data_IF_155917072965
#
_entry.id   IF_155917072965
#
_cell.length_a   1.000
_cell.length_b   1.000
_cell.length_c   1.000
_cell.angle_alpha   90.00
_cell.angle_beta   90.00
_cell.angle_gamma   90.00
#
_symmetry.space_group_name_H-M   'P 1'
#
loop_
_entity.id
_entity.type
_entity.pdbx_description
1 polymer ?
#
# COMPACT_ATOMS: atom_id res chain seq x y z
N UNK A 1 20.33 4.16 -23.93
CA UNK A 1 19.66 4.59 -23.40
C UNK A 1 18.07 3.87 -23.03
N UNK A 2 17.54 3.83 -21.67
CA UNK A 2 16.76 2.79 -21.51
C UNK A 2 15.69 4.11 -22.42
N UNK A 3 14.58 3.21 -23.17
CA UNK A 3 13.23 3.39 -23.25
C UNK A 3 12.26 3.91 -22.32
N UNK A 4 12.15 5.30 -22.11
CA UNK A 4 11.17 5.83 -20.87
C UNK A 4 9.77 5.66 -21.58
N UNK A 5 9.40 5.53 -22.66
CA UNK A 5 8.09 5.14 -23.45
C UNK A 5 7.61 3.64 -23.01
N UNK A 6 8.24 2.89 -22.92
CA UNK A 6 8.34 1.10 -22.66
C UNK A 6 8.30 1.25 -21.00
N UNK A 7 9.11 1.61 -20.44
CA UNK A 7 9.19 1.43 -18.97
C UNK A 7 6.95 2.41 -18.66
N UNK A 8 6.91 3.92 -18.93
CA UNK A 8 5.90 4.01 -18.49
C UNK A 8 4.58 3.47 -19.13
N UNK A 9 4.31 2.97 -21.01
CA UNK A 9 3.56 1.55 -20.61
C UNK A 9 3.37 0.19 -19.60
N UNK A 10 4.49 -0.15 -19.26
CA UNK A 10 4.76 -1.58 -18.42
C UNK A 10 3.85 -0.84 -17.18
N UNK A 11 4.18 0.55 -16.57
CA UNK A 11 3.83 0.85 -15.20
C UNK A 11 2.52 1.07 -15.18
N UNK A 12 1.97 1.51 -16.18
CA UNK A 12 0.39 1.89 -16.71
C UNK A 12 -0.64 0.78 -16.50
N UNK A 13 0.30 -0.72 -17.60
CA UNK A 13 -0.48 -1.60 -17.59
C UNK A 13 -0.97 -2.71 -16.24
N UNK A 14 0.43 -2.45 -15.32
CA UNK A 14 0.28 -3.41 -14.66
C UNK A 14 -0.47 -2.72 -13.09
N UNK A 15 0.16 -1.25 -12.86
CA UNK A 15 -0.84 -0.63 -12.23
C UNK A 15 -2.25 -0.66 -12.21
N UNK A 16 -3.11 -0.77 -13.46
CA UNK A 16 -4.14 -1.08 -14.26
C UNK A 16 -4.72 -2.57 -14.11
N UNK A 17 -3.50 -3.21 -13.81
CA UNK A 17 -4.23 -4.89 -13.57
C UNK A 17 -4.00 -4.66 -12.30
N UNK A 18 -3.23 -4.25 -11.35
CA UNK A 18 -3.43 -4.45 -9.72
C UNK A 18 -5.11 -3.64 -9.84
N UNK A 19 -5.38 -2.56 -10.10
CA UNK A 19 -5.80 -1.59 -9.38
C UNK A 19 -7.62 -2.54 -9.96
N UNK A 20 -7.66 -3.09 -10.97
CA UNK A 20 -8.69 -4.17 -11.75
C UNK A 20 -9.16 -5.34 -10.89
N UNK A 21 -7.92 -5.25 -10.42
CA UNK A 21 -7.84 -7.28 -9.99
C UNK A 21 -8.15 -6.75 -7.95
N UNK A 22 -7.50 -6.03 -7.57
CA UNK A 22 -8.21 -5.35 -6.55
C UNK A 22 -9.23 -5.04 -6.42
N UNK A 23 -10.22 -4.40 -7.08
CA UNK A 23 -11.35 -3.96 -7.49
C UNK A 23 -12.48 -5.55 -7.65
N UNK A 24 -11.72 -6.28 -7.92
CA UNK A 24 -12.63 -7.54 -8.39
C UNK A 24 -12.98 -8.06 -6.55
N UNK A 25 -12.45 -7.73 -5.35
CA UNK A 25 -12.54 -8.01 -4.31
C UNK A 25 -13.00 -7.04 -3.55
N UNK A 26 -13.82 -6.53 -3.82
CA UNK A 26 -15.21 -5.24 -3.21
C UNK A 26 -16.21 -6.07 -3.06
N UNK A 27 -17.08 -5.93 -2.01
CA UNK A 27 -16.66 -4.69 -0.79
C UNK A 27 -15.93 -5.54 0.33
N UNK A 28 -14.79 -6.78 0.02
CA UNK A 28 -13.83 -7.42 1.19
C UNK A 28 -13.65 -5.79 1.69
N UNK A 29 -13.52 -6.44 2.84
CA UNK A 29 -12.96 -5.47 4.43
C UNK A 29 -12.59 -6.67 5.43
N UNK A 30 -11.22 -6.44 5.92
CA UNK A 30 -11.04 -6.96 7.19
C UNK A 30 -11.41 -6.49 8.48
N UNK A 31 -11.91 -7.50 8.99
CA UNK A 31 -13.16 -7.02 10.01
C UNK A 31 -11.82 -6.21 11.61
N UNK A 32 -10.13 -6.70 11.04
CA UNK A 32 -9.37 -6.33 12.32
C UNK A 32 -9.15 -4.37 11.55
N UNK A 33 -9.83 -4.12 10.48
CA UNK A 33 -9.97 -2.72 9.79
C UNK A 33 -10.67 -1.57 11.06
N UNK A 34 -11.66 -2.11 11.00
CA UNK A 34 -12.49 -1.63 12.40
C UNK A 34 -11.86 -1.20 13.41
N UNK A 35 -10.82 -1.67 14.08
CA UNK A 35 -10.04 -1.23 15.03
C UNK A 35 -9.11 -0.13 14.79
N UNK A 36 -8.75 0.25 13.81
CA UNK A 36 -8.18 1.56 12.91
C UNK A 36 -9.18 2.60 12.86
N UNK A 37 -10.19 2.25 12.40
CA UNK A 37 -11.33 3.24 12.06
C UNK A 37 -12.03 3.31 13.36
N UNK A 38 -12.25 2.84 14.39
CA UNK A 38 -12.49 3.27 15.43
C UNK A 38 -11.33 4.37 16.53
N UNK A 39 -10.51 4.09 16.45
CA UNK A 39 -9.11 4.77 16.33
C UNK A 39 -9.26 6.19 15.42
N UNK A 40 -9.15 5.96 14.79
CA UNK A 40 -9.15 7.00 13.70
C UNK A 40 -10.35 7.87 13.81
N UNK A 41 -11.75 7.70 13.64
CA UNK A 41 -12.79 8.18 14.24
C UNK A 41 -12.66 9.01 16.05
N UNK A 42 -12.40 8.08 16.61
CA UNK A 42 -12.13 9.01 18.06
C UNK A 42 -11.18 10.33 18.17
N UNK A 43 -10.04 10.29 17.26
CA UNK A 43 -9.49 11.29 17.55
C UNK A 43 -9.94 12.73 16.32
N UNK A 44 -10.34 12.30 15.15
CA UNK A 44 -11.70 12.94 14.53
C UNK A 44 -12.31 13.24 15.58
N UNK A 45 -13.10 13.14 16.68
CA UNK A 45 -14.00 13.38 17.47
C UNK A 45 -13.52 14.43 18.72
N UNK A 46 -12.10 14.03 18.84
CA UNK A 46 -11.39 15.19 19.50
C UNK A 46 -10.92 14.51 21.04
N UNK A 47 -11.79 12.70 20.80
CA UNK A 47 -11.07 12.37 21.98
C UNK A 47 -9.82 11.43 21.95
N UNK A 48 -8.74 11.91 21.23
CA UNK A 48 -7.74 11.31 21.15
C UNK A 48 -7.12 9.82 20.64
N UNK A 49 -6.11 8.91 20.55
CA UNK A 49 -6.52 7.71 20.07
C UNK A 49 -6.22 6.98 21.32
N UNK A 50 -8.05 6.92 21.31
CA UNK A 50 -8.50 6.01 22.31
C UNK A 50 -9.52 5.14 22.14
N UNK A 51 -9.93 4.03 23.22
CA UNK A 51 -10.44 3.10 22.08
C UNK A 51 -12.10 3.73 22.83
N UNK A 52 -12.21 3.69 24.19
CA UNK A 52 -13.32 4.05 24.74
C UNK A 52 -13.21 5.65 26.00
N UNK A 53 -14.44 5.69 26.76
CA UNK A 53 -14.11 6.63 27.66
C UNK A 53 -13.26 6.21 28.60
N UNK A 54 -12.92 6.63 29.81
CA UNK A 54 -11.89 6.26 30.73
C UNK A 54 -10.46 6.51 30.45
N UNK A 55 -9.60 5.25 31.06
CA UNK A 55 -8.16 4.99 30.90
C UNK A 55 -7.57 4.78 29.48
N UNK A 56 -6.72 5.78 28.69
CA UNK A 56 -6.10 5.42 27.59
C UNK A 56 -5.44 4.01 27.36
N UNK A 57 -5.70 3.49 26.58
CA UNK A 57 -4.87 1.93 26.36
C UNK A 57 -4.88 2.33 24.77
N UNK A 58 -3.57 1.98 24.21
CA UNK A 58 -3.40 1.75 23.15
C UNK A 58 -3.40 0.48 22.82
N UNK A 59 -4.47 0.19 21.78
CA UNK A 59 -4.99 -0.98 20.95
C UNK A 59 -4.46 -1.08 19.56
N UNK A 60 -3.80 -0.40 18.43
CA UNK A 60 -3.75 -0.66 17.49
C UNK A 60 -1.98 -1.05 17.74
N UNK A 61 -1.98 -1.66 16.02
CA UNK A 61 -0.39 -1.67 16.16
C UNK A 61 0.11 -1.12 14.83
N UNK A 62 -0.60 0.01 13.88
CA UNK A 62 -0.47 0.54 12.67
C UNK A 62 -0.79 2.24 12.89
N UNK A 63 -0.10 2.52 13.61
CA UNK A 63 0.09 4.18 14.44
C UNK A 63 0.14 5.16 13.40
N UNK A 64 0.73 5.04 11.94
CA UNK A 64 0.79 5.52 11.28
C UNK A 64 -0.37 5.27 9.99
N UNK A 65 -0.78 4.17 9.75
CA UNK A 65 -1.68 3.95 9.41
C UNK A 65 -2.93 4.53 9.83
N UNK A 66 -3.58 4.73 10.86
CA UNK A 66 -4.51 5.11 11.65
C UNK A 66 -4.10 6.92 11.86
N UNK A 67 -3.68 7.04 11.40
CA UNK A 67 -2.87 9.15 11.30
C UNK A 67 -3.09 9.05 9.86
N UNK A 68 -2.63 8.25 9.25
CA UNK A 68 -3.39 8.66 7.51
C UNK A 68 -4.35 8.81 7.07
N UNK A 69 -4.92 7.47 7.84
CA UNK A 69 -6.63 7.39 7.61
C UNK A 69 -7.64 8.31 8.41
N UNK A 70 -7.15 8.69 9.63
CA UNK A 70 -7.82 9.93 10.20
C UNK A 70 -7.63 11.52 9.29
N UNK A 71 -6.34 11.28 8.92
CA UNK A 71 -6.01 12.78 8.02
C UNK A 71 -6.89 12.83 7.13
N UNK A 72 -7.23 11.96 6.42
CA UNK A 72 -8.02 11.99 5.14
C UNK A 72 -9.17 11.96 5.91
N UNK A 73 -9.78 11.33 6.97
CA UNK A 73 -11.20 11.56 7.32
C UNK A 73 -11.82 13.13 7.81
N UNK A 74 -10.22 13.75 8.10
CA UNK A 74 -10.76 15.24 8.83
C UNK A 74 -11.04 16.17 7.53
N UNK A 75 -10.76 15.61 6.54
CA UNK A 75 -11.51 16.30 4.94
C UNK A 75 -12.85 16.19 4.89
N UNK A 76 -13.59 15.06 5.60
CA UNK A 76 -14.54 14.78 5.60
C UNK A 76 -14.88 13.61 4.41
N UNK A 77 -14.03 12.49 4.10
CA UNK A 77 -13.63 11.23 3.55
C UNK A 77 -14.22 10.08 3.98
N UNK A 78 -15.05 8.97 4.10
CA UNK A 78 -15.33 8.09 4.78
C UNK A 78 -14.09 7.03 5.01
N UNK A 79 -13.61 6.34 6.31
CA UNK A 79 -12.65 5.67 6.19
C UNK A 79 -12.60 4.52 6.14
N UNK A 80 -13.61 3.92 5.61
CA UNK A 80 -13.19 2.57 4.61
C UNK A 80 -12.97 2.91 3.44
N UNK A 81 -13.61 3.56 3.05
CA UNK A 81 -13.04 4.20 1.42
C UNK A 81 -11.46 5.07 1.17
N UNK A 82 -11.07 5.71 2.25
CA UNK A 82 -10.04 6.53 2.17
C UNK A 82 -8.39 4.98 2.48
N UNK A 83 -8.96 4.10 3.42
CA UNK A 83 -8.13 3.02 3.46
C UNK A 83 -7.91 1.97 2.38
N UNK A 84 -8.91 1.60 1.46
CA UNK A 84 -9.48 0.66 0.44
C UNK A 84 -8.40 1.95 -0.74
N UNK A 85 -8.72 2.87 -1.10
CA UNK A 85 -8.18 3.56 -1.86
C UNK A 85 -6.36 3.79 -1.66
N UNK A 86 -5.89 4.14 -0.21
CA UNK A 86 -4.54 4.24 0.15
C UNK A 86 -3.79 3.01 -0.18
N UNK A 87 -4.58 2.15 0.49
CA UNK A 87 -3.98 0.11 -0.01
C UNK A 87 -3.51 0.17 -1.74
N UNK A 88 -4.51 0.25 -2.42
CA UNK A 88 -4.11 0.63 -3.65
C UNK A 88 -3.51 1.56 -4.24
N UNK A 89 -2.96 2.86 -3.41
CA UNK A 89 -2.24 3.73 -4.18
C UNK A 89 -0.58 3.06 -3.47
N UNK A 90 -0.99 2.53 -2.53
CA UNK A 90 0.59 1.81 -1.89
C UNK A 90 0.79 0.20 -2.96
N UNK A 91 -0.10 -0.10 -2.44
CA UNK A 91 0.07 -0.93 -3.92
C UNK A 91 0.74 -0.82 -5.48
N UNK A 92 0.29 0.23 -6.59
CA UNK A 92 0.52 1.04 -7.71
C UNK A 92 2.16 1.67 -7.04
N UNK A 93 2.05 1.74 -5.80
CA UNK A 93 3.95 2.66 -5.62
C UNK A 93 4.57 1.87 -5.54
N UNK A 94 4.15 0.47 -5.13
CA UNK A 94 5.29 -0.85 -4.83
C UNK A 94 5.51 -1.21 -6.19
N UNK A 95 4.64 -1.14 -7.65
CA UNK A 95 5.08 -1.13 -8.79
C UNK A 95 5.67 -0.85 -9.41
N UNK A 96 6.08 0.66 -8.99
CA UNK A 96 6.70 1.86 -9.49
C UNK A 96 8.19 1.40 -9.13
N UNK A 97 8.26 1.27 -7.31
CA UNK A 97 9.54 0.81 -6.93
C UNK A 97 10.26 -0.28 -7.58
N UNK A 98 9.61 -1.75 -7.58
CA UNK A 98 10.08 -2.58 -8.55
C UNK A 98 10.80 -2.50 -9.85
N UNK A 99 9.55 -1.23 -10.19
CA UNK A 99 10.43 -1.17 -11.80
C UNK A 99 11.52 -0.41 -11.62
N UNK A 100 11.77 0.76 -11.06
CA UNK A 100 13.38 1.48 -10.96
C UNK A 100 13.80 0.78 -10.10
N UNK A 101 13.69 -0.35 -9.30
CA UNK A 101 15.18 -1.09 -8.85
C UNK A 101 15.72 -2.17 -9.81
N UNK A 102 14.60 -2.99 -10.39
CA UNK A 102 15.33 -3.96 -11.62
C UNK A 102 15.91 -3.28 -12.89
N UNK A 103 15.22 -1.74 -12.87
CA UNK A 103 15.79 -1.08 -13.99
C UNK A 103 17.22 -0.65 -13.50
N UNK A 104 17.48 -0.32 -12.48
CA UNK A 104 18.62 0.07 -12.30
C UNK A 104 19.76 -0.30 -11.49
N UNK A 105 19.56 -1.78 -11.49
CA UNK A 105 20.11 -2.67 -11.36
C UNK A 105 20.68 -4.12 -12.19
N UNK A 106 19.78 -4.01 -13.30
CA UNK A 106 20.19 -5.15 -14.26
C UNK A 106 20.22 -4.58 -15.41
N UNK A 107 20.77 -5.18 -16.31
CA UNK A 107 21.26 -4.64 -17.75
C UNK A 107 19.77 -5.24 -18.79
N UNK A 108 19.99 -6.24 -18.72
CA UNK A 108 18.33 -7.21 -19.32
C UNK A 108 17.39 -6.94 -18.31
N UNK A 109 17.14 -5.82 -17.91
CA UNK A 109 16.34 -5.71 -16.95
C UNK A 109 14.67 -5.90 -17.11
N UNK A 110 14.29 -6.06 -18.66
CA UNK A 110 13.16 -6.10 -19.21
C UNK A 110 12.05 -7.69 -19.10
N UNK A 111 12.62 -9.07 -18.79
CA UNK A 111 12.29 -10.22 -18.90
C UNK A 111 12.35 -10.26 -16.90
N UNK A 112 13.27 -10.00 -16.61
CA UNK A 112 12.95 -9.94 -14.94
C UNK A 112 11.71 -9.12 -14.91
N UNK A 113 11.70 -7.99 -15.12
CA UNK A 113 10.89 -6.67 -14.85
C UNK A 113 9.35 -7.66 -15.10
N UNK A 114 9.04 -7.87 -16.15
CA UNK A 114 7.62 -8.59 -16.59
C UNK A 114 7.13 -9.84 -15.33
N UNK A 115 8.38 -10.77 -15.29
CA UNK A 115 8.07 -11.90 -14.34
C UNK A 115 7.41 -11.03 -12.74
N UNK A 116 8.67 -10.56 -12.58
CA UNK A 116 8.13 -9.99 -11.55
C UNK A 116 6.55 -9.09 -11.02
N UNK A 117 6.28 -8.46 -11.92
CA UNK A 117 5.47 -7.31 -12.20
C UNK A 117 4.35 -8.69 -12.62
N UNK A 118 4.46 -9.27 -13.42
CA UNK A 118 3.22 -10.65 -13.10
C UNK A 118 2.68 -11.20 -11.95
N UNK A 119 3.78 -12.03 -11.45
CA UNK A 119 3.81 -12.53 -10.09
C UNK A 119 2.82 -11.74 -8.76
N UNK A 120 3.36 -10.39 -8.90
CA UNK A 120 3.24 -9.20 -7.54
C UNK A 120 1.69 -9.09 -8.41
N UNK A 121 1.23 -8.67 -9.19
CA UNK A 121 -0.31 -8.19 -9.35
C UNK A 121 -1.04 -9.41 -9.79
N UNK A 122 -0.87 -10.39 -10.36
CA UNK A 122 -1.47 -11.64 -10.26
C UNK A 122 -1.24 -12.14 -9.02
N UNK A 123 -0.74 -11.61 -7.60
CA UNK A 123 -0.82 -12.32 -6.71
C UNK A 123 -2.50 -12.38 -6.12
N UNK A 124 -3.05 -13.17 -5.67
CA UNK A 124 -4.47 -13.08 -5.02
C UNK A 124 -4.21 -11.93 -3.61
N UNK A 125 -3.49 -12.89 -2.48
CA UNK A 125 -2.88 -11.74 -1.39
C UNK A 125 -2.65 -10.42 -2.01
N UNK A 126 -1.86 -10.29 -2.60
CA UNK A 126 -1.37 -8.87 -3.01
C UNK A 126 -3.00 -7.75 -3.11
N UNK A 127 -3.90 -8.55 -4.38
CA UNK A 127 -4.76 -8.26 -4.57
C UNK A 127 -5.99 -7.51 -3.73
N UNK A 128 -6.23 -8.76 -2.53
CA UNK A 128 -6.97 -8.81 -1.82
C UNK A 128 -6.86 -7.26 -0.43
N UNK A 129 -5.73 -7.93 0.37
CA UNK A 129 -5.17 -7.10 1.11
C UNK A 129 -4.78 -5.05 0.79
N UNK A 130 -4.51 -5.36 -0.71
CA UNK A 130 -5.19 -3.95 -0.91
C UNK A 130 -6.38 -3.57 -0.64
N UNK A 131 -7.16 -4.13 -0.88
CA UNK A 131 -8.44 -3.78 -0.55
C UNK A 131 -9.17 -3.78 1.04
N UNK A 132 -8.34 -4.79 1.87
CA UNK A 132 -8.43 -5.10 3.43
C UNK A 132 -8.93 -3.72 4.25
N UNK A 133 -8.11 -2.64 4.24
CA UNK A 133 -8.47 -1.77 5.19
C UNK A 133 -7.42 -1.62 6.12
N UNK A 134 -6.17 -2.75 5.61
CA UNK A 134 -4.98 -2.30 6.63
C UNK A 134 -3.80 -2.23 5.90
N UNK A 135 -2.83 -1.65 6.47
CA UNK A 135 -1.57 -1.10 6.66
C UNK A 135 -0.54 -2.25 5.37
N UNK A 136 -0.60 -3.10 5.44
CA UNK A 136 0.23 -4.05 4.61
C UNK A 136 0.59 -3.35 3.28
N UNK A 137 0.09 -3.08 2.42
CA UNK A 137 0.34 -2.22 1.50
C UNK A 137 1.31 -1.37 1.68
N UNK A 138 1.20 -0.35 2.55
CA UNK A 138 2.20 0.87 3.06
C UNK A 138 3.25 0.04 3.98
N UNK A 139 3.05 -1.13 4.57
CA UNK A 139 4.10 -1.59 5.44
C UNK A 139 5.11 -2.38 4.01
N UNK A 140 4.51 -3.35 2.79
CA UNK A 140 5.56 -3.60 1.75
C UNK A 140 5.93 -2.47 1.06
N UNK A 141 5.54 -1.22 1.26
CA UNK A 141 6.35 -0.19 -0.22
C UNK A 141 6.89 0.46 1.09
N UNK A 142 6.71 0.57 2.32
CA UNK A 142 7.90 0.99 3.09
C UNK A 142 9.29 -0.11 3.72
N UNK A 143 8.74 -1.15 3.18
CA UNK A 143 10.08 -2.20 3.55
C UNK A 143 10.86 -2.11 2.28
N UNK A 144 10.32 -2.19 0.78
CA UNK A 144 10.74 -2.43 -0.80
C UNK A 144 11.69 -0.86 -0.43
N UNK A 145 11.06 0.17 0.11
CA UNK A 145 11.68 1.75 -0.30
C UNK A 145 12.69 1.45 0.59
N UNK A 146 12.97 0.83 1.55
CA UNK A 146 14.30 1.12 2.34
C UNK A 146 15.21 0.12 2.36
N UNK A 147 14.90 -1.30 1.01
CA UNK A 147 15.42 -2.21 0.44
C UNK A 147 16.16 -1.38 -0.62
N UNK A 148 15.44 -0.92 -1.58
CA UNK A 148 16.09 -0.13 -3.05
C UNK A 148 16.99 0.94 -2.53
N UNK A 149 17.10 1.76 -1.22
CA UNK A 149 18.05 3.08 -0.50
C UNK A 149 18.99 2.47 0.02
N UNK A 150 18.89 1.17 1.10
CA UNK A 150 19.95 1.26 1.85
C UNK A 150 20.39 -0.13 1.69
N UNK A 151 20.02 -0.63 0.80
CA UNK A 151 20.64 -2.15 0.58
C UNK A 151 21.15 -2.58 -0.49
N UNK A 152 22.20 -2.15 -0.70
CA UNK A 152 23.23 -2.43 -1.89
C UNK A 152 24.13 -3.64 -1.23
N UNK A 153 23.06 -4.92 -2.17
CA UNK A 153 23.55 -6.37 -1.81
C UNK A 153 24.95 -6.70 -2.91
N UNK A 154 25.54 -5.54 -3.53
CA UNK A 154 26.93 -5.50 -3.98
C UNK A 154 28.41 -5.81 -2.86
N UNK A 155 27.94 -6.10 -1.87
CA UNK A 155 29.09 -6.05 -1.08
C UNK A 155 29.53 -7.56 -0.50
N UNK A 156 28.83 -8.62 -1.35
CA UNK A 156 29.04 -10.18 -0.99
C UNK A 156 29.38 -10.83 -2.43
#
# INVERSE_FOLDING_TARGET
MKNNRVFVLIFLVFSTLLALKSAYYLPYMADDALITYRYAQRLLDGFGLTWTEGIPVEGYSNLLWTLLIAAFGKLGFELHTVATVMGVIFGILNVYLIIDYVRNRFENANPILLITLFFYTMSGTVSIWSMAGLEQPLVAFLSLWAVVKYFDFCDF
#
